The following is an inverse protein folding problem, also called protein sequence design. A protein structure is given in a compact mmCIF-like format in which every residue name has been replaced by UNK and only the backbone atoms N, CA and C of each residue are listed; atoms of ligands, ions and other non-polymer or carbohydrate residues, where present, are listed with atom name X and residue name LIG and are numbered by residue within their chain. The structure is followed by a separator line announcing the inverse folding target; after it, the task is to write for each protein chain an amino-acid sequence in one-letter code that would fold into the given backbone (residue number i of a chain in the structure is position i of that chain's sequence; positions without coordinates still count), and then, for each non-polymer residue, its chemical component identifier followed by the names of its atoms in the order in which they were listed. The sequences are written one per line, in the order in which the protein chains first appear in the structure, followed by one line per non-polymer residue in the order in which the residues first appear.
data_IF_007705669238
#
_entry.id   IF_007705669238
#
_cell.length_a   1.000
_cell.length_b   1.000
_cell.length_c   1.000
_cell.angle_alpha   90.00
_cell.angle_beta   90.00
_cell.angle_gamma   90.00
#
_symmetry.space_group_name_H-M   'P 1'
#
loop_
_entity.id
_entity.type
_entity.pdbx_description
1 polymer ?
#
# COMPACT_ATOMS: atom_id res chain seq x y z
N UNK A 1 33.04 30.81 1.23
CA UNK A 1 32.37 29.93 2.44
C UNK A 1 31.26 31.06 2.75
N UNK A 2 30.15 29.79 1.80
CA UNK A 2 28.20 29.98 1.92
C UNK A 2 27.92 28.89 2.88
N UNK A 3 27.35 29.43 3.67
CA UNK A 3 26.83 28.71 4.90
C UNK A 3 25.34 29.22 5.05
N UNK A 4 24.73 28.25 3.84
CA UNK A 4 23.16 27.60 4.00
C UNK A 4 23.36 26.41 4.30
N UNK A 5 22.70 26.28 5.38
CA UNK A 5 22.07 24.95 6.18
C UNK A 5 20.55 25.13 5.29
N UNK A 6 19.90 23.93 4.84
CA UNK A 6 18.50 24.28 4.45
C UNK A 6 18.33 24.17 2.90
N UNK A 7 18.76 23.13 2.20
CA UNK A 7 17.29 23.09 1.17
C UNK A 7 16.22 22.38 1.91
N UNK A 8 14.99 22.07 2.14
CA UNK A 8 13.60 21.18 2.85
C UNK A 8 14.04 20.14 2.67
N UNK A 9 14.14 19.05 3.68
CA UNK A 9 14.39 17.91 3.69
C UNK A 9 12.82 17.15 3.23
N UNK A 10 12.56 17.38 1.86
CA UNK A 10 11.81 16.98 0.61
C UNK A 10 11.68 15.38 0.69
N UNK A 11 11.11 15.12 1.61
CA UNK A 11 10.63 13.45 2.01
C UNK A 11 10.43 13.18 0.69
N UNK A 12 11.10 12.69 -0.46
CA UNK A 12 10.78 11.71 -1.43
C UNK A 12 10.41 10.22 -1.16
N UNK A 13 9.47 9.75 -1.65
CA UNK A 13 9.23 8.08 -1.09
C UNK A 13 10.19 7.84 -2.24
N UNK A 14 10.37 6.36 -1.44
CA UNK A 14 11.53 5.24 -2.18
C UNK A 14 10.47 4.57 -3.20
N UNK A 15 9.35 4.13 -2.31
CA UNK A 15 8.33 3.37 -2.87
C UNK A 15 6.72 3.88 -2.97
N UNK A 16 5.70 3.62 -3.73
CA UNK A 16 4.11 3.90 -3.24
C UNK A 16 3.67 2.52 -3.49
N UNK A 17 2.67 1.76 -2.72
CA UNK A 17 1.66 0.76 -2.78
C UNK A 17 0.54 1.42 -2.59
N UNK A 18 0.03 1.23 -3.49
CA UNK A 18 -1.60 1.43 -3.68
C UNK A 18 -2.47 -0.15 -3.51
N UNK A 19 -3.35 -0.63 -2.10
CA UNK A 19 -3.65 -1.87 -2.39
C UNK A 19 -5.42 -1.21 -2.48
N UNK A 20 -5.87 -2.11 -3.05
CA UNK A 20 -7.86 -2.43 -3.15
C UNK A 20 -8.05 -4.03 -2.92
N UNK A 21 -9.09 -3.96 -2.44
CA UNK A 21 -9.78 -5.29 -2.21
C UNK A 21 -10.30 -5.72 -3.36
N UNK A 22 -9.93 -6.90 -3.78
CA UNK A 22 -10.68 -7.08 -4.69
C UNK A 22 -12.39 -7.54 -4.83
N UNK A 23 -12.95 -7.64 -3.62
CA UNK A 23 -14.53 -7.70 -3.30
C UNK A 23 -15.42 -6.47 -3.23
N UNK A 24 -14.33 -5.29 -3.20
CA UNK A 24 -15.04 -3.61 -3.02
C UNK A 24 -14.94 -3.17 -4.42
N UNK A 25 -15.42 -2.99 -5.54
CA UNK A 25 -15.39 -2.04 -6.46
C UNK A 25 -14.94 -0.55 -6.26
N UNK A 26 -15.55 0.03 -5.14
CA UNK A 26 -15.25 1.40 -4.54
C UNK A 26 -13.65 1.79 -4.57
N UNK A 27 -13.31 0.49 -3.55
CA UNK A 27 -12.04 0.71 -3.29
C UNK A 27 -11.06 0.59 -4.56
N UNK A 28 -11.59 -0.18 -5.29
CA UNK A 28 -10.26 -0.37 -6.87
C UNK A 28 -10.45 1.28 -7.58
N UNK A 29 -11.48 2.13 -7.70
CA UNK A 29 -11.72 3.38 -8.30
C UNK A 29 -11.10 4.49 -7.33
N UNK A 30 -10.98 4.17 -5.89
CA UNK A 30 -10.29 4.77 -5.08
C UNK A 30 -8.62 4.66 -5.89
N UNK A 31 -8.25 3.52 -5.65
CA UNK A 31 -7.16 3.06 -6.20
C UNK A 31 -6.78 3.90 -7.44
N UNK A 32 -7.71 3.74 -8.11
CA UNK A 32 -6.88 4.48 -9.60
C UNK A 32 -6.89 6.01 -9.46
N UNK A 33 -7.81 6.32 -8.74
CA UNK A 33 -7.26 8.08 -8.34
C UNK A 33 -5.93 8.45 -7.34
N UNK A 34 -5.88 7.68 -6.62
CA UNK A 34 -4.27 7.31 -5.70
C UNK A 34 -3.02 6.81 -6.72
N UNK A 35 -3.10 6.22 -7.85
CA UNK A 35 -2.67 6.12 -8.55
C UNK A 35 -1.92 7.20 -9.48
N UNK A 36 -2.93 7.73 -9.96
CA UNK A 36 -2.95 9.01 -10.84
C UNK A 36 -2.51 10.10 -10.01
N UNK A 37 -2.44 10.07 -8.30
CA UNK A 37 -1.96 11.64 -7.38
C UNK A 37 -0.47 11.13 -7.45
N UNK A 38 -0.02 9.41 -7.40
CA UNK A 38 1.33 9.04 -7.05
C UNK A 38 2.47 9.21 -8.64
N UNK A 39 1.41 9.33 -9.48
CA UNK A 39 1.95 9.18 -10.52
C UNK A 39 2.58 11.02 -11.30
N UNK A 40 1.10 11.53 -11.35
CA UNK A 40 1.32 12.89 -11.63
C UNK A 40 2.01 14.03 -10.28
N UNK A 41 2.41 13.57 -9.32
CA UNK A 41 1.86 14.54 -8.37
C UNK A 41 3.82 13.99 -7.58
N UNK A 42 3.96 12.48 -7.65
CA UNK A 42 5.09 12.17 -6.61
C UNK A 42 6.50 11.75 -7.78
N UNK A 43 5.78 10.82 -9.09
CA UNK A 43 7.25 10.03 -10.24
C UNK A 43 7.38 11.78 -10.73
N UNK A 44 6.72 12.94 -11.23
CA UNK A 44 7.44 13.92 -11.83
C UNK A 44 8.15 14.96 -11.01
N UNK A 45 8.71 14.21 -9.51
CA UNK A 45 9.21 15.44 -8.61
C UNK A 45 10.80 13.83 -8.67
N UNK A 46 10.28 12.39 -8.59
CA UNK A 46 11.21 11.81 -7.88
C UNK A 46 11.21 10.73 -8.94
N UNK A 47 11.62 10.83 -10.87
CA UNK A 47 11.51 9.61 -11.53
C UNK A 47 11.96 8.20 -11.10
N UNK A 48 13.00 8.20 -9.98
CA UNK A 48 13.40 6.80 -9.29
C UNK A 48 12.20 6.19 -8.75
N UNK A 49 10.57 7.07 -8.50
CA UNK A 49 10.04 6.44 -7.87
C UNK A 49 9.13 5.06 -8.28
N UNK A 50 9.24 3.81 -7.25
CA UNK A 50 8.38 2.63 -7.65
C UNK A 50 7.09 2.79 -7.29
N UNK A 51 6.21 2.13 -7.81
CA UNK A 51 4.59 2.44 -7.48
C UNK A 51 4.27 1.15 -8.46
N UNK A 52 3.42 0.11 -7.67
CA UNK A 52 2.85 -1.26 -7.31
C UNK A 52 1.39 -0.87 -6.71
N UNK A 53 0.31 -1.65 -7.84
CA UNK A 53 -0.78 -2.04 -7.45
C UNK A 53 -0.97 -3.19 -6.81
N UNK A 54 -1.87 -2.89 -5.72
CA UNK A 54 -1.71 -4.36 -5.28
C UNK A 54 -3.22 -5.00 -4.95
N UNK A 55 -4.41 -6.09 -5.27
CA UNK A 55 -5.21 -6.54 -5.75
C UNK A 55 -5.49 -7.36 -4.34
N UNK A 56 -5.68 -7.02 -2.89
CA UNK A 56 -6.07 -8.07 -1.81
C UNK A 56 -7.46 -8.48 -1.80
N UNK A 57 -7.23 -9.92 -1.03
CA UNK A 57 -8.26 -11.01 -0.79
C UNK A 57 -8.80 -11.67 -2.02
N UNK A 58 -7.54 -12.03 -2.31
CA UNK A 58 -7.47 -12.94 -3.94
C UNK A 58 -8.11 -13.94 -3.52
N UNK A 59 -7.99 -14.82 -2.15
CA UNK A 59 -9.07 -15.73 -1.70
C UNK A 59 -10.49 -15.82 -1.72
N UNK A 60 -11.28 -14.24 -1.72
CA UNK A 60 -12.32 -14.48 -1.86
C UNK A 60 -13.18 -14.09 -3.63
N UNK A 61 -13.00 -15.40 -3.84
CA UNK A 61 -12.82 -16.01 -5.21
C UNK A 61 -14.63 -15.34 -5.48
N UNK A 62 -15.58 -16.00 -4.53
CA UNK A 62 -17.04 -15.55 -5.04
C UNK A 62 -17.63 -14.56 -4.50
N UNK A 63 -16.76 -13.98 -3.78
CA UNK A 63 -17.36 -12.22 -3.66
C UNK A 63 -16.66 -11.38 -4.59
N UNK A 64 -15.75 -11.63 -5.65
CA UNK A 64 -15.00 -10.86 -6.42
C UNK A 64 -16.11 -9.42 -6.95
N UNK A 65 -15.73 -8.62 -7.40
CA UNK A 65 -15.93 -7.60 -8.05
C UNK A 65 -15.06 -6.74 -8.92
N UNK A 66 -14.34 -7.27 -8.95
CA UNK A 66 -13.31 -6.60 -9.80
C UNK A 66 -11.57 -7.65 -10.25
N UNK A 67 -12.04 -8.00 -11.84
CA UNK A 67 -11.55 -8.85 -12.45
C UNK A 67 -9.82 -8.72 -12.45
N UNK A 68 -8.99 -9.75 -12.33
CA UNK A 68 -7.57 -9.83 -12.46
C UNK A 68 -6.96 -8.63 -13.60
N UNK A 69 -8.36 -8.98 -14.98
CA UNK A 69 -7.72 -8.32 -16.08
C UNK A 69 -7.89 -6.40 -16.09
N UNK A 70 -8.84 -6.03 -15.33
CA UNK A 70 -9.48 -4.83 -14.76
C UNK A 70 -8.01 -3.94 -14.23
N UNK A 71 -7.48 -4.71 -12.44
CA UNK A 71 -6.52 -4.46 -12.70
C UNK A 71 -4.93 -3.76 -13.00
N UNK A 72 -4.69 -5.51 -13.85
CA UNK A 72 -3.90 -5.56 -14.66
C UNK A 72 -3.55 -4.16 -15.82
N UNK A 73 -4.95 -4.10 -16.43
CA UNK A 73 -5.32 -3.00 -17.45
C UNK A 73 -4.84 -1.66 -16.77
N UNK A 74 -5.08 -1.80 -15.55
CA UNK A 74 -5.72 -0.23 -15.19
C UNK A 74 -3.74 0.15 -14.74
N UNK A 75 -3.18 -1.25 -13.87
CA UNK A 75 -1.66 -0.82 -13.75
C UNK A 75 -0.65 -0.64 -15.28
N UNK A 76 -1.33 -1.43 -16.23
CA UNK A 76 -0.37 -0.95 -17.41
C UNK A 76 -0.44 0.23 -18.11
N UNK A 77 -1.59 0.94 -17.84
CA UNK A 77 -2.13 2.31 -18.27
C UNK A 77 -0.86 3.09 -17.36
N UNK A 78 -0.97 3.38 -16.21
CA UNK A 78 0.12 3.76 -15.45
C UNK A 78 1.23 3.47 -15.49
N UNK A 79 1.86 2.38 -16.18
CA UNK A 79 2.91 1.71 -16.03
C UNK A 79 3.67 1.15 -14.96
N UNK A 80 2.84 1.10 -13.88
CA UNK A 80 3.17 0.16 -12.43
C UNK A 80 3.30 -1.08 -12.68
N UNK A 81 3.65 -1.62 -11.33
CA UNK A 81 3.93 -3.02 -10.96
C UNK A 81 2.38 -3.48 -10.60
N UNK A 82 2.03 -4.67 -10.99
CA UNK A 82 0.74 -5.40 -10.39
C UNK A 82 0.72 -6.75 -9.35
N UNK A 83 -0.07 -6.65 -8.75
CA UNK A 83 -0.20 -8.25 -8.00
C UNK A 83 -1.60 -8.26 -7.83
N UNK A 84 -2.01 -9.22 -7.22
CA UNK A 84 -2.83 -9.84 -6.64
C UNK A 84 -2.29 -10.73 -5.15
N UNK A 85 -3.51 -10.56 -4.07
CA UNK A 85 -2.41 -11.12 -2.98
C UNK A 85 -3.56 -11.58 -1.80
N UNK A 86 -3.70 -12.53 -1.02
CA UNK A 86 -4.39 -12.55 0.03
C UNK A 86 -3.20 -12.78 1.17
N UNK A 87 -3.90 -11.15 2.01
CA UNK A 87 -2.79 -11.03 3.50
C UNK A 87 -3.38 -11.92 4.24
N UNK A 88 -4.60 -12.46 4.41
CA UNK A 88 -5.20 -13.34 5.39
C UNK A 88 -4.98 -14.65 5.16
N UNK A 89 -4.75 -15.14 4.36
CA UNK A 89 -3.74 -16.53 3.95
C UNK A 89 -2.63 -16.65 3.43
N UNK A 90 -1.27 -14.85 3.86
CA UNK A 90 -0.87 -15.41 3.37
C UNK A 90 -0.07 -15.27 1.62
N UNK A 91 -1.17 -15.43 0.83
CA UNK A 91 -0.43 -15.62 -0.32
C UNK A 91 -0.61 -14.73 -1.40
N UNK A 92 0.84 -14.97 -1.96
CA UNK A 92 1.73 -13.86 -3.16
C UNK A 92 1.93 -13.05 -2.45
N UNK A 93 2.48 -13.51 -0.94
CA UNK A 93 3.22 -12.51 0.36
C UNK A 93 4.75 -12.40 -0.04
N UNK A 94 5.20 -13.01 -0.56
CA UNK A 94 6.65 -13.13 -0.83
C UNK A 94 7.11 -12.53 -1.99
N UNK A 95 6.37 -12.31 -2.74
CA UNK A 95 6.56 -11.67 -4.19
C UNK A 95 5.97 -10.28 -3.85
N UNK A 96 5.62 -9.84 -2.79
CA UNK A 96 4.84 -8.79 -2.89
C UNK A 96 6.10 -8.09 -2.13
N UNK A 97 7.06 -9.05 -1.08
CA UNK A 97 8.11 -8.91 -0.04
C UNK A 97 9.29 -8.39 -1.11
N UNK A 98 9.94 -9.57 -1.86
CA UNK A 98 10.27 -9.32 -2.64
C UNK A 98 10.84 -8.09 -3.46
N UNK A 99 9.33 -7.53 -3.78
CA UNK A 99 9.16 -6.17 -4.40
C UNK A 99 9.74 -5.15 -4.57
N UNK A 100 8.92 -5.12 -3.01
CA UNK A 100 9.49 -4.23 -1.73
C UNK A 100 11.28 -4.13 -1.33
N UNK A 101 11.52 -5.27 -1.71
CA UNK A 101 13.25 -5.18 -0.93
C UNK A 101 13.96 -4.54 -2.36
N UNK A 102 13.48 -5.21 -3.61
CA UNK A 102 14.26 -4.58 -4.46
C UNK A 102 14.07 -2.79 -5.16
N UNK A 103 12.68 -2.79 -4.66
CA UNK A 103 12.12 -1.44 -4.94
C UNK A 103 12.25 0.01 -3.85
N UNK A 104 12.60 -1.09 -2.75
CA UNK A 104 13.29 0.43 -1.94
C UNK A 104 15.01 0.27 -1.34
N UNK A 105 15.23 2.02 -1.53
CA UNK A 105 16.57 1.90 -1.32
C UNK A 105 16.99 2.02 0.33
N UNK A 106 17.45 0.85 0.82
CA UNK A 106 17.53 0.17 1.92
C UNK A 106 19.49 0.88 2.34
N UNK A 107 19.10 1.93 2.98
CA UNK A 107 20.56 1.81 3.59
C UNK A 107 21.11 0.52 4.23
N UNK A 108 20.21 -0.86 4.50
CA UNK A 108 20.41 -1.57 5.59
C UNK A 108 19.64 -2.80 4.83
N UNK A 109 20.66 -3.11 3.95
CA UNK A 109 20.23 -5.04 2.93
C UNK A 109 19.05 -5.48 4.03
N UNK A 110 18.22 -5.59 3.38
CA UNK A 110 16.95 -6.69 3.78
C UNK A 110 17.92 -8.12 3.18
N UNK A 111 17.82 -9.07 3.55
CA UNK A 111 18.80 -10.10 2.87
C UNK A 111 17.18 -10.79 2.37
N UNK A 112 18.05 -11.57 1.09
CA UNK A 112 17.12 -11.71 0.40
C UNK A 112 16.29 -13.10 1.43
N UNK A 113 14.93 -13.47 1.02
CA UNK A 113 14.03 -14.47 1.73
C UNK A 113 14.67 -15.57 1.29
N UNK A 114 15.05 -16.59 1.41
CA UNK A 114 15.72 -17.54 1.20
C UNK A 114 15.22 -18.79 2.36
N UNK A 115 14.42 -19.43 2.01
CA UNK A 115 13.92 -20.76 2.89
C UNK A 115 13.40 -20.85 4.23
N UNK A 116 11.87 -21.68 3.65
CA UNK A 116 10.95 -22.41 4.11
C UNK A 116 10.85 -22.72 5.98
N UNK A 117 9.70 -22.38 6.29
CA UNK A 117 9.26 -22.79 7.63
C UNK A 117 8.44 -21.17 8.70
N UNK A 118 7.54 -20.70 7.50
CA UNK A 118 5.77 -20.86 8.82
C UNK A 118 6.51 -19.96 10.31
N UNK A 119 7.40 -19.24 10.63
CA UNK A 119 7.58 -19.15 12.06
C UNK A 119 7.79 -17.65 12.10
N UNK A 120 8.30 -16.88 11.06
CA UNK A 120 8.80 -15.23 11.69
C UNK A 120 7.57 -14.32 11.01
N UNK A 121 7.04 -14.52 10.36
CA UNK A 121 6.03 -13.50 10.37
C UNK A 121 5.58 -12.96 11.41
N UNK A 122 5.31 -13.54 12.57
CA UNK A 122 5.15 -12.88 13.64
C UNK A 122 6.10 -11.37 14.48
N UNK A 123 7.12 -11.13 13.96
CA UNK A 123 7.49 -9.94 14.47
C UNK A 123 7.40 -8.58 13.06
N UNK A 124 6.88 -9.05 11.80
CA UNK A 124 6.10 -8.30 11.42
C UNK A 124 4.93 -7.75 11.24
N UNK A 125 4.32 -8.63 11.76
CA UNK A 125 2.69 -8.45 12.56
C UNK A 125 2.87 -7.63 13.61
N UNK A 126 3.76 -8.00 14.55
CA UNK A 126 3.82 -6.72 15.74
C UNK A 126 4.28 -5.31 15.36
N UNK A 127 4.50 -4.88 14.03
CA UNK A 127 4.19 -3.56 13.51
C UNK A 127 3.04 -2.80 13.10
N UNK A 128 2.45 -3.99 11.99
CA UNK A 128 1.23 -3.66 11.66
C UNK A 128 -0.09 -3.71 12.52
N UNK A 129 0.20 -4.72 14.00
CA UNK A 129 -0.84 -4.53 14.72
C UNK A 129 -0.75 -3.08 16.06
N UNK A 130 0.35 -3.34 15.37
CA UNK A 130 0.62 -1.24 16.49
C UNK A 130 -0.20 -0.33 15.24
N UNK A 131 0.44 -0.41 13.80
CA UNK A 131 -0.45 0.21 13.34
C UNK A 131 -2.40 0.57 12.64
N UNK A 132 -2.40 -0.37 13.30
CA UNK A 132 -3.80 -0.96 12.43
C UNK A 132 -4.99 -0.68 14.05
N UNK A 133 -4.37 -0.24 15.30
CA UNK A 133 -5.31 0.52 16.01
C UNK A 133 -6.16 1.55 15.97
N UNK A 134 -7.03 1.52 15.25
CA UNK A 134 -8.43 2.59 15.41
C UNK A 134 -8.22 3.48 16.48
N UNK A 135 -8.38 4.47 16.99
CA UNK A 135 -8.62 4.90 18.01
C UNK A 135 -9.99 4.87 17.10
N UNK A 136 -10.96 5.03 18.62
CA UNK A 136 -12.65 4.80 18.11
C UNK A 136 -13.46 6.20 18.35
N UNK A 137 -14.10 6.17 17.01
CA UNK A 137 -14.53 6.62 16.27
C UNK A 137 -16.23 6.86 17.34
N UNK A 138 -15.93 7.31 18.55
CA UNK A 138 -17.42 8.03 19.48
C UNK A 138 -18.39 8.69 18.40
N UNK A 139 -19.70 7.98 17.79
CA UNK A 139 -20.41 8.66 17.29
C UNK A 139 -21.29 9.60 18.82
N UNK A 140 -20.61 10.69 18.03
CA UNK A 140 -22.02 12.08 18.84
C UNK A 140 -23.04 11.68 18.03
N UNK A 141 -23.75 10.84 18.77
CA UNK A 141 -25.63 11.24 18.38
C UNK A 141 -25.95 12.45 19.27
N UNK A 142 -27.08 13.16 18.02
CA UNK A 142 -28.21 13.91 18.76
C UNK A 142 -28.31 14.10 20.01
N UNK A 143 -28.32 15.17 20.98
CA UNK A 143 -28.61 15.44 22.28
C UNK A 143 -27.99 16.60 22.51
N UNK A 144 -28.27 17.72 22.38
CA UNK A 144 -29.82 18.53 23.08
C UNK A 144 -30.18 19.68 22.92
N UNK A 145 -31.68 20.04 22.66
CA UNK A 145 -32.23 21.15 22.78
C UNK A 145 -33.30 20.67 23.72
N UNK A 146 -32.62 21.38 24.73
CA UNK A 146 -34.06 21.58 25.66
C UNK A 146 -33.47 21.63 27.31
N UNK A 147 -33.56 22.55 28.00
CA UNK A 147 -34.53 23.46 28.52
C UNK A 147 -34.26 24.61 29.14
N UNK A 148 -34.59 25.86 29.16
CA UNK A 148 -34.27 26.62 29.88
C UNK A 148 -33.73 27.62 30.59
#
# INVERSE_FOLDING_TARGET
MNIFPNKHSTIFYDSVIVIYSITDRRSFEIAAQLLTMAIFDYKRLNPDLKVCLIGNKSDLVRARTVDPSEGKSLANRFEVDFHEASIELEDNLDHILSWISNNVRTRFGFMPINDSNHGKFRRALSFVKRVLRKPDLKHRSCDSINAI
#
